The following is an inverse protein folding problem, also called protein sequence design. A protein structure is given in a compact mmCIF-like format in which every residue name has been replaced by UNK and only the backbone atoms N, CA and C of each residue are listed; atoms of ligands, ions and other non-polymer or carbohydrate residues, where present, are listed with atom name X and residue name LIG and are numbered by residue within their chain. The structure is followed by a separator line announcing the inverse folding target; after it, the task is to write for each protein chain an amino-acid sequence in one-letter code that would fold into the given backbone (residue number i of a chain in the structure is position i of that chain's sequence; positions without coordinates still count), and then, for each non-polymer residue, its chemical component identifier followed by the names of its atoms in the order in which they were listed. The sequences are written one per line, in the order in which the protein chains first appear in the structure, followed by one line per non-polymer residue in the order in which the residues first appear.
data_IF_075105677177
#
_entry.id   IF_075105677177
#
_cell.length_a   1.000
_cell.length_b   1.000
_cell.length_c   1.000
_cell.angle_alpha   90.00
_cell.angle_beta   90.00
_cell.angle_gamma   90.00
#
_symmetry.space_group_name_H-M   'P 1'
#
loop_
_entity.id
_entity.type
_entity.pdbx_description
1 polymer ?
#
# COMPACT_ATOMS: atom_id res chain seq x y z
N UNK A 1 -5.28 4.12 35.87
CA UNK A 1 -5.93 4.27 34.25
C UNK A 1 -6.97 4.25 34.00
N UNK A 2 -7.90 3.05 34.14
CA UNK A 2 -9.12 2.55 33.95
C UNK A 2 -9.84 3.89 34.38
N UNK A 3 -9.71 5.13 35.45
CA UNK A 3 -10.55 6.22 35.63
C UNK A 3 -10.30 7.55 34.60
N UNK A 4 -8.76 7.73 34.27
CA UNK A 4 -9.09 8.69 33.23
C UNK A 4 -9.29 8.24 31.71
N UNK A 5 -9.32 6.90 31.58
CA UNK A 5 -9.98 6.51 30.33
C UNK A 5 -11.30 6.68 30.47
N UNK A 6 -11.98 6.52 31.80
CA UNK A 6 -13.55 6.47 32.02
C UNK A 6 -13.97 8.08 31.54
N UNK A 7 -13.33 9.09 32.44
CA UNK A 7 -13.45 10.25 32.28
C UNK A 7 -13.17 10.90 30.63
N UNK A 8 -12.13 10.38 30.03
CA UNK A 8 -12.01 11.18 28.73
C UNK A 8 -13.21 10.69 27.97
N UNK A 9 -13.46 9.53 28.09
CA UNK A 9 -14.89 8.92 26.88
C UNK A 9 -16.14 9.83 27.32
N UNK A 10 -16.42 10.06 28.92
CA UNK A 10 -17.62 10.57 29.59
C UNK A 10 -17.55 12.41 28.90
N UNK A 11 -16.02 12.77 28.75
CA UNK A 11 -15.96 14.16 28.61
C UNK A 11 -16.41 14.23 27.00
N UNK A 12 -15.73 13.05 26.23
CA UNK A 12 -16.49 13.49 24.44
C UNK A 12 -18.14 13.22 23.87
N UNK A 13 -18.36 12.35 25.33
CA UNK A 13 -20.10 12.10 24.95
C UNK A 13 -20.51 13.26 25.14
N UNK A 14 -20.18 13.85 26.41
CA UNK A 14 -20.96 15.40 26.56
C UNK A 14 -20.52 16.36 25.95
N UNK A 15 -19.43 16.39 24.89
CA UNK A 15 -18.84 17.40 23.88
C UNK A 15 -20.02 16.87 22.56
N UNK A 16 -20.12 15.51 22.69
CA UNK A 16 -21.41 15.37 21.38
C UNK A 16 -22.65 16.16 22.03
N UNK A 17 -23.62 15.35 22.91
CA UNK A 17 -24.42 15.96 23.16
C UNK A 17 -24.30 17.37 23.06
N UNK A 18 -23.98 18.08 23.54
CA UNK A 18 -23.71 19.73 23.61
C UNK A 18 -23.62 19.85 21.94
N UNK A 19 -22.94 19.56 21.27
CA UNK A 19 -23.28 19.86 19.84
C UNK A 19 -24.58 19.54 19.06
N UNK A 20 -24.90 19.11 19.81
CA UNK A 20 -25.92 17.90 18.84
C UNK A 20 -27.56 18.55 19.21
N UNK A 21 -27.58 19.26 20.67
CA UNK A 21 -28.17 19.58 21.81
C UNK A 21 -28.35 21.37 21.27
N UNK A 22 -27.37 21.90 21.59
CA UNK A 22 -27.51 23.27 21.55
C UNK A 22 -26.74 23.98 19.86
N UNK A 23 -25.78 23.05 18.95
CA UNK A 23 -25.19 23.89 17.96
C UNK A 23 -25.72 23.46 16.83
N UNK A 24 -26.58 22.27 16.70
CA UNK A 24 -27.06 21.58 15.78
C UNK A 24 -25.71 21.54 14.62
N UNK A 25 -24.58 21.28 15.30
CA UNK A 25 -23.68 20.67 14.35
C UNK A 25 -23.53 19.26 14.47
N UNK A 26 -24.08 18.46 13.80
CA UNK A 26 -24.08 17.14 13.00
C UNK A 26 -22.81 16.94 12.60
N UNK A 27 -22.46 17.54 11.85
CA UNK A 27 -21.04 17.50 10.95
C UNK A 27 -19.41 17.01 12.44
N UNK A 28 -19.93 18.16 12.88
CA UNK A 28 -18.95 17.82 14.52
C UNK A 28 -19.24 16.80 15.66
N UNK A 29 -20.44 16.05 15.90
CA UNK A 29 -20.81 15.42 16.11
C UNK A 29 -20.02 13.90 15.74
N UNK A 30 -20.28 14.14 14.26
CA UNK A 30 -20.06 12.47 13.42
C UNK A 30 -18.09 12.22 13.49
N UNK A 31 -17.78 14.05 13.14
CA UNK A 31 -16.10 13.38 13.18
C UNK A 31 -15.57 12.66 14.50
N UNK A 32 -16.47 13.50 16.01
CA UNK A 32 -15.64 12.80 17.32
C UNK A 32 -16.38 11.42 17.41
N UNK A 33 -17.50 11.15 17.22
CA UNK A 33 -17.83 9.71 16.96
C UNK A 33 -16.58 8.77 15.89
N UNK A 34 -16.37 9.37 15.06
CA UNK A 34 -15.29 8.71 14.07
C UNK A 34 -14.17 8.50 14.57
N UNK A 35 -13.49 9.64 15.42
CA UNK A 35 -12.26 9.63 16.09
C UNK A 35 -12.37 8.78 17.02
N UNK A 36 -13.52 8.36 17.87
CA UNK A 36 -13.23 7.62 18.62
C UNK A 36 -13.67 5.97 18.59
N UNK A 37 -13.99 6.13 17.38
CA UNK A 37 -14.46 4.44 17.29
C UNK A 37 -13.60 4.25 15.74
N UNK A 38 -12.67 4.77 15.29
CA UNK A 38 -12.17 4.66 14.23
C UNK A 38 -10.80 3.76 15.01
N UNK A 39 -10.86 2.29 14.40
CA UNK A 39 -9.45 2.21 14.96
C UNK A 39 -8.17 2.47 14.26
N UNK A 40 -7.43 3.15 15.01
CA UNK A 40 -5.98 3.54 15.27
C UNK A 40 -5.38 2.22 14.54
N UNK A 41 -4.56 2.34 13.09
CA UNK A 41 -3.81 1.68 12.70
C UNK A 41 -2.43 2.57 12.68
N UNK A 42 -1.49 1.90 13.64
CA UNK A 42 -0.14 2.71 14.03
C UNK A 42 0.28 2.37 12.74
N UNK A 43 1.19 3.14 11.59
CA UNK A 43 2.21 2.61 10.57
C UNK A 43 3.21 2.14 10.89
N UNK A 44 3.11 0.92 11.32
CA UNK A 44 4.64 0.44 11.31
C UNK A 44 6.08 1.23 10.58
N UNK A 45 6.68 1.83 11.65
CA UNK A 45 7.70 2.93 11.15
C UNK A 45 8.85 2.05 11.68
N UNK A 46 8.44 0.50 12.14
CA UNK A 46 10.22 -0.01 11.98
C UNK A 46 10.70 -0.85 11.11
N UNK A 47 11.87 -0.95 10.94
CA UNK A 47 12.75 -1.57 10.04
C UNK A 47 13.83 -2.41 10.65
N UNK A 48 14.02 -3.80 9.75
CA UNK A 48 14.82 -4.64 10.66
C UNK A 48 16.57 -4.08 9.76
N UNK A 49 17.74 -3.96 10.92
CA UNK A 49 19.18 -3.93 10.83
C UNK A 49 19.17 -5.18 9.88
N UNK A 50 20.65 -5.09 9.62
CA UNK A 50 21.58 -5.96 8.89
C UNK A 50 21.36 -7.51 9.76
N UNK A 51 21.95 -7.00 11.03
CA UNK A 51 22.32 -7.88 11.96
C UNK A 51 21.17 -8.45 12.92
N UNK A 52 19.36 -7.72 12.69
CA UNK A 52 18.38 -8.48 13.10
C UNK A 52 17.49 -7.63 13.82
N UNK A 53 18.31 -6.55 14.47
CA UNK A 53 17.65 -5.32 15.34
C UNK A 53 16.86 -4.83 14.79
N UNK A 54 15.74 -4.07 15.57
CA UNK A 54 14.32 -3.42 15.13
C UNK A 54 15.17 -1.68 15.09
N UNK A 55 15.12 -1.14 14.17
CA UNK A 55 15.39 0.27 14.26
C UNK A 55 13.71 0.69 13.85
N UNK A 56 13.89 2.12 15.32
CA UNK A 56 12.55 2.94 15.70
C UNK A 56 12.61 4.00 14.87
N UNK A 57 14.10 4.49 14.92
CA UNK A 57 14.74 5.77 14.40
C UNK A 57 14.68 6.12 13.23
N UNK A 58 14.16 7.21 12.61
CA UNK A 58 13.58 7.62 11.37
C UNK A 58 14.79 7.71 10.45
N UNK A 59 15.91 8.41 10.86
CA UNK A 59 17.74 8.39 10.60
C UNK A 59 18.32 7.01 10.24
N UNK A 60 18.03 6.25 11.36
CA UNK A 60 18.31 5.13 11.12
C UNK A 60 17.85 3.97 10.10
N UNK A 61 16.81 4.58 9.88
CA UNK A 61 15.93 3.67 8.84
C UNK A 61 16.44 3.94 7.19
N UNK A 62 16.18 5.19 7.18
CA UNK A 62 16.96 6.28 6.14
C UNK A 62 18.42 5.61 6.26
N UNK A 63 19.04 5.58 6.80
CA UNK A 63 20.74 5.11 6.37
C UNK A 63 20.68 3.26 6.06
N UNK A 64 19.81 2.47 6.89
CA UNK A 64 19.26 1.15 6.15
C UNK A 64 18.89 0.82 5.17
N UNK A 65 18.10 1.84 4.55
CA UNK A 65 17.46 1.87 3.50
C UNK A 65 18.35 2.24 2.16
N UNK A 66 19.21 2.85 2.26
CA UNK A 66 20.62 3.72 1.51
C UNK A 66 21.29 2.62 1.22
N UNK A 67 21.68 1.42 3.02
CA UNK A 67 22.31 0.17 2.70
C UNK A 67 22.06 -0.46 1.67
N UNK A 68 20.86 -1.16 2.08
CA UNK A 68 20.05 -2.17 1.50
C UNK A 68 20.42 -1.66 -0.29
N UNK A 69 19.82 -0.52 -0.77
CA UNK A 69 19.63 -0.14 -2.03
C UNK A 69 20.87 -0.09 -2.61
N UNK A 70 22.01 0.71 -1.59
CA UNK A 70 23.30 0.17 -2.14
C UNK A 70 23.86 -1.35 -2.27
N UNK A 71 23.45 -2.13 -1.40
CA UNK A 71 24.06 -3.63 -1.86
C UNK A 71 23.19 -4.52 -2.49
N UNK A 72 21.92 -3.94 -3.20
CA UNK A 72 21.08 -4.87 -4.25
C UNK A 72 21.43 -4.09 -5.60
N UNK A 73 21.77 -2.80 -5.70
CA UNK A 73 22.57 -2.23 -7.50
C UNK A 73 24.05 -2.51 -7.23
N UNK A 74 24.77 -2.63 -6.81
CA UNK A 74 26.08 -3.36 -6.58
C UNK A 74 26.42 -4.60 -6.84
N UNK A 75 25.31 -5.42 -6.58
CA UNK A 75 25.61 -6.95 -6.83
C UNK A 75 25.42 -7.57 -8.30
N UNK A 76 26.75 -7.78 -8.28
CA UNK A 76 26.59 -8.48 -9.54
C UNK A 76 25.73 -9.79 -9.55
N UNK A 77 25.33 -10.07 -10.75
CA UNK A 77 23.85 -10.96 -10.19
C UNK A 77 24.81 -12.14 -10.54
N UNK A 78 24.79 -13.23 -9.49
CA UNK A 78 25.07 -14.59 -10.16
C UNK A 78 24.14 -15.66 -10.64
N UNK A 79 23.37 -15.02 -11.60
CA UNK A 79 22.66 -15.70 -12.17
C UNK A 79 22.97 -16.88 -13.50
N UNK A 80 22.06 -17.52 -14.15
CA UNK A 80 21.98 -18.07 -15.18
C UNK A 80 22.52 -16.94 -16.46
N UNK A 81 22.95 -17.02 -16.87
CA UNK A 81 23.43 -15.72 -18.15
C UNK A 81 22.45 -16.10 -19.19
N UNK A 82 21.54 -17.06 -19.71
CA UNK A 82 20.73 -17.04 -20.33
C UNK A 82 19.06 -16.70 -19.32
N UNK A 83 18.70 -16.76 -18.22
CA UNK A 83 17.77 -16.19 -17.51
C UNK A 83 18.01 -14.19 -16.95
N UNK A 84 19.61 -13.99 -17.16
CA UNK A 84 19.38 -12.39 -17.48
C UNK A 84 19.75 -12.19 -18.21
N UNK A 85 20.02 -12.80 -19.69
CA UNK A 85 19.69 -12.34 -20.83
C UNK A 85 18.14 -11.86 -21.40
N UNK A 86 17.37 -11.04 -21.15
CA UNK A 86 16.33 -10.73 -21.38
C UNK A 86 16.71 -10.21 -23.11
N UNK A 87 16.07 -11.17 -24.20
CA UNK A 87 16.37 -10.94 -25.64
C UNK A 87 15.80 -8.73 -25.14
N UNK A 88 16.26 -8.72 -25.97
CA UNK A 88 16.47 -6.85 -26.15
C UNK A 88 15.20 -6.79 -27.32
N UNK A 89 14.03 -6.09 -27.13
CA UNK A 89 13.27 -5.98 -28.15
C UNK A 89 13.84 -5.45 -29.64
N UNK A 90 13.64 -6.35 -30.71
CA UNK A 90 14.67 -6.01 -31.81
C UNK A 90 13.62 -4.88 -32.63
N UNK A 91 14.60 -3.94 -32.99
CA UNK A 91 13.73 -2.70 -33.87
C UNK A 91 12.34 -3.65 -34.82
N UNK A 92 12.43 -4.89 -35.21
CA UNK A 92 11.78 -5.93 -35.96
C UNK A 92 10.47 -6.02 -34.92
N UNK A 93 10.80 -6.48 -33.84
CA UNK A 93 9.67 -6.56 -32.94
C UNK A 93 8.64 -5.65 -32.93
N UNK A 94 9.82 -4.16 -32.47
CA UNK A 94 8.65 -2.83 -32.64
C UNK A 94 7.61 -2.89 -33.94
N UNK A 95 8.17 -3.04 -35.51
CA UNK A 95 7.62 -3.34 -36.86
C UNK A 95 6.98 -3.83 -36.85
N UNK A 96 6.32 -5.57 -36.07
CA UNK A 96 5.03 -6.52 -36.44
C UNK A 96 4.23 -5.24 -36.03
N UNK A 97 3.00 -5.21 -37.36
CA UNK A 97 1.86 -4.43 -37.02
C UNK A 97 1.13 -5.43 -36.34
N UNK A 98 0.53 -4.68 -35.26
CA UNK A 98 -0.74 -6.09 -34.14
C UNK A 98 -1.17 -6.19 -35.50
N UNK A 99 -1.63 -7.07 -35.92
CA UNK A 99 -2.67 -7.55 -37.18
C UNK A 99 -4.19 -7.75 -36.71
N UNK A 100 -5.21 -6.60 -37.27
CA UNK A 100 -6.70 -6.70 -36.95
C UNK A 100 -7.15 -7.77 -36.67
N UNK A 101 -6.50 -9.50 -37.99
CA UNK A 101 -7.27 -10.17 -37.94
C UNK A 101 -6.96 -11.60 -36.50
N UNK A 102 -5.62 -10.92 -36.19
CA UNK A 102 -5.24 -12.03 -34.87
C UNK A 102 -6.07 -11.30 -33.37
N UNK A 103 -6.23 -10.19 -33.68
CA UNK A 103 -6.78 -9.56 -32.36
C UNK A 103 -8.52 -9.83 -32.82
N UNK A 104 -9.20 -9.86 -34.17
CA UNK A 104 -10.78 -10.06 -33.99
C UNK A 104 -10.36 -11.72 -33.67
N UNK A 105 -9.37 -12.57 -34.06
CA UNK A 105 -9.27 -13.97 -33.57
C UNK A 105 -9.22 -13.81 -32.42
N UNK A 106 -8.44 -13.97 -31.27
CA UNK A 106 -8.29 -13.40 -30.23
C UNK A 106 -9.61 -13.54 -29.31
N UNK A 107 -10.28 -12.12 -29.96
CA UNK A 107 -11.55 -11.67 -29.47
C UNK A 107 -13.05 -13.22 -29.38
N UNK A 108 -13.09 -13.29 -30.28
CA UNK A 108 -13.70 -14.33 -30.96
C UNK A 108 -13.53 -15.68 -29.83
N UNK A 109 -12.06 -15.75 -29.61
CA UNK A 109 -11.99 -16.90 -28.80
C UNK A 109 -12.35 -16.64 -27.40
N UNK A 110 -11.52 -16.09 -27.28
CA UNK A 110 -12.64 -15.40 -25.75
C UNK A 110 -14.17 -15.28 -25.41
N UNK A 111 -15.00 -15.03 -26.62
CA UNK A 111 -16.34 -14.97 -26.30
C UNK A 111 -16.86 -16.49 -26.16
N UNK A 112 -16.42 -17.46 -27.05
CA UNK A 112 -16.24 -18.66 -26.85
C UNK A 112 -16.26 -19.37 -25.47
N UNK A 113 -15.31 -19.16 -25.22
CA UNK A 113 -14.42 -20.01 -23.91
C UNK A 113 -15.94 -19.04 -22.85
N UNK A 114 -16.31 -18.28 -22.46
CA UNK A 114 -17.75 -17.61 -21.98
C UNK A 114 -18.74 -18.24 -21.91
N UNK A 115 -18.90 -19.33 -23.08
CA UNK A 115 -19.95 -19.27 -23.28
C UNK A 115 -20.49 -21.06 -22.95
N UNK A 116 -18.98 -21.58 -22.39
CA UNK A 116 -18.76 -23.02 -22.01
C UNK A 116 -18.43 -23.20 -20.74
N UNK A 117 -18.90 -22.46 -19.67
CA UNK A 117 -19.69 -22.41 -18.62
C UNK A 117 -20.57 -21.88 -18.41
#
# INVERSE_FOLDING_TARGET
MQSAKQNWIEEHCKEIENSLKYNNNTKMAYQTVKELTKTKQPRASTIQSKTGECLTEEQKILDRWTEYCSELYNRIPNGDPAVLSCPQTTEDDEKLPILREEVEAAVRSLKKEKQLE
#
